data_IF_611264129317
#
_entry.id   IF_611264129317
#
_cell.length_a   1.000
_cell.length_b   1.000
_cell.length_c   1.000
_cell.angle_alpha   90.00
_cell.angle_beta   90.00
_cell.angle_gamma   90.00
#
_symmetry.space_group_name_H-M   'P 1'
#
loop_
_entity.id
_entity.type
_entity.pdbx_description
1 polymer ?
#
# COMPACT_ATOMS: atom_id res chain seq x y z
N UNK A 1 -10.90 11.05 48.97
CA UNK A 1 -9.94 9.81 49.10
C UNK A 1 -10.36 9.18 47.87
N UNK A 2 -11.45 8.41 47.94
CA UNK A 2 -11.98 7.47 46.48
C UNK A 2 -11.56 7.82 45.29
N UNK A 3 -11.61 9.22 44.84
CA UNK A 3 -11.75 9.36 43.09
C UNK A 3 -10.12 9.82 42.90
N UNK A 4 -9.87 10.06 43.78
CA UNK A 4 -8.27 10.04 43.69
C UNK A 4 -7.26 9.01 43.18
N UNK A 5 -7.80 7.81 43.95
CA UNK A 5 -7.63 5.94 43.97
C UNK A 5 -8.19 5.90 42.68
N UNK A 6 -9.05 6.44 42.20
CA UNK A 6 -9.87 5.94 41.02
C UNK A 6 -8.80 6.93 39.85
N UNK A 7 -8.44 8.01 40.12
CA UNK A 7 -7.84 8.77 39.05
C UNK A 7 -6.52 8.43 38.47
N UNK A 8 -5.86 7.73 40.01
CA UNK A 8 -4.27 7.30 39.65
C UNK A 8 -4.67 5.66 39.15
N UNK A 9 -5.44 5.00 39.03
CA UNK A 9 -5.81 3.72 38.75
C UNK A 9 -5.39 3.99 37.32
N UNK A 10 -6.76 4.65 36.64
CA UNK A 10 -6.79 5.10 35.36
C UNK A 10 -5.73 5.77 34.78
N UNK A 11 -5.01 6.13 35.42
CA UNK A 11 -3.87 7.01 34.86
C UNK A 11 -2.41 5.78 34.92
N UNK A 12 -2.08 4.88 35.78
CA UNK A 12 -1.23 3.99 35.85
C UNK A 12 -1.93 3.08 34.21
N UNK A 13 -2.99 2.37 34.16
CA UNK A 13 -3.55 1.93 33.37
C UNK A 13 -4.12 2.52 31.99
N UNK A 14 -3.81 3.63 31.86
CA UNK A 14 -3.06 4.55 30.50
C UNK A 14 -2.01 4.54 30.19
N UNK A 15 -0.64 4.32 31.29
CA UNK A 15 0.27 4.88 31.07
C UNK A 15 1.10 3.59 29.66
N UNK A 16 0.85 2.32 29.68
CA UNK A 16 1.02 1.79 28.59
C UNK A 16 0.48 2.29 27.21
N UNK A 17 0.00 2.94 26.96
CA UNK A 17 -1.35 3.62 26.30
C UNK A 17 -0.28 5.06 25.57
N UNK A 18 0.36 5.63 26.89
CA UNK A 18 0.98 6.77 26.59
C UNK A 18 2.14 6.54 25.87
N UNK A 19 2.76 6.32 24.80
CA UNK A 19 3.93 5.92 23.78
C UNK A 19 4.72 7.01 24.64
N UNK A 20 6.19 6.67 24.69
CA UNK A 20 7.26 7.50 25.08
C UNK A 20 7.13 8.90 24.15
N UNK A 21 6.53 8.73 22.82
CA UNK A 21 6.58 9.83 22.23
C UNK A 21 5.37 10.79 22.37
N UNK A 22 4.13 10.36 22.89
CA UNK A 22 3.13 11.25 23.54
C UNK A 22 3.79 11.58 24.85
N UNK A 23 4.77 11.19 25.62
CA UNK A 23 4.88 11.76 27.16
C UNK A 23 6.05 13.08 26.49
N UNK A 24 6.96 12.85 25.37
CA UNK A 24 7.86 13.47 25.29
C UNK A 24 7.61 14.59 23.99
N UNK A 25 6.17 14.64 23.53
CA UNK A 25 5.13 15.49 23.24
C UNK A 25 4.68 16.63 23.60
N UNK A 26 4.40 16.06 24.97
CA UNK A 26 3.61 16.34 25.80
C UNK A 26 4.89 17.73 27.08
N UNK A 27 6.04 17.37 26.41
CA UNK A 27 6.97 18.19 26.78
C UNK A 27 7.50 19.11 25.96
N UNK A 28 7.61 18.73 24.87
CA UNK A 28 7.77 20.29 23.36
C UNK A 28 6.61 20.72 23.45
N UNK A 29 5.09 20.29 23.78
CA UNK A 29 4.00 21.10 23.04
C UNK A 29 3.19 20.35 23.70
N UNK A 30 2.65 20.93 24.96
CA UNK A 30 1.03 20.66 25.81
C UNK A 30 0.20 20.33 25.40
N UNK A 31 0.23 22.04 23.81
CA UNK A 31 -1.46 21.61 23.17
C UNK A 31 -2.05 21.08 22.33
N UNK A 32 -0.59 20.08 21.99
CA UNK A 32 -0.68 19.23 20.69
C UNK A 32 -1.36 17.62 21.45
N UNK A 33 -0.79 17.58 22.97
CA UNK A 33 -1.11 16.37 23.48
C UNK A 33 -2.71 15.53 23.19
N UNK A 34 -3.51 16.66 23.44
CA UNK A 34 -5.22 16.18 23.85
C UNK A 34 -5.24 15.47 22.07
N UNK A 35 -5.02 16.15 20.90
CA UNK A 35 -4.94 16.23 19.42
C UNK A 35 -4.34 14.38 19.36
N UNK A 36 -3.00 14.31 19.73
CA UNK A 36 -2.49 13.15 19.69
C UNK A 36 -2.98 12.24 20.18
N UNK A 37 -3.34 12.32 21.19
CA UNK A 37 -4.50 10.98 22.29
C UNK A 37 -5.85 11.05 21.68
N UNK A 38 -6.26 11.74 21.28
CA UNK A 38 -7.37 11.58 20.65
C UNK A 38 -7.37 10.65 19.31
N UNK A 39 -6.38 11.14 18.39
CA UNK A 39 -5.51 10.61 17.12
C UNK A 39 -5.37 9.34 17.14
N UNK A 40 -4.43 8.52 18.66
CA UNK A 40 -4.31 7.64 18.64
C UNK A 40 -5.52 6.30 19.33
N UNK A 41 -6.51 7.00 20.58
CA UNK A 41 -7.61 6.31 20.86
C UNK A 41 -8.42 5.76 19.40
N UNK A 42 -8.54 7.02 18.40
CA UNK A 42 -9.40 6.73 17.13
C UNK A 42 -8.87 6.09 16.36
N UNK A 43 -7.81 5.72 15.95
CA UNK A 43 -6.52 5.24 15.37
C UNK A 43 -6.79 3.44 15.71
N UNK A 44 -6.83 3.34 17.42
CA UNK A 44 -7.02 2.22 17.55
C UNK A 44 -8.32 1.52 17.53
N UNK A 45 -9.45 2.37 18.31
CA UNK A 45 -11.00 2.35 17.91
C UNK A 45 -10.93 1.86 16.44
N UNK A 46 -10.41 2.68 15.49
CA UNK A 46 -10.99 2.45 14.23
C UNK A 46 -10.01 0.59 13.82
N UNK A 47 -8.57 0.67 14.18
CA UNK A 47 -8.09 -0.54 13.61
C UNK A 47 -8.98 -2.20 14.15
N UNK A 48 -9.46 -1.94 15.83
CA UNK A 48 -9.92 -2.43 16.84
C UNK A 48 -11.64 -2.99 15.71
N UNK A 49 -11.91 -1.67 15.41
CA UNK A 49 -13.39 -2.28 14.21
C UNK A 49 -12.82 -3.08 12.88
N UNK A 50 -11.62 -2.47 12.36
CA UNK A 50 -11.46 -3.69 11.43
C UNK A 50 -11.62 -4.55 11.00
N UNK A 51 -11.97 -5.33 11.03
CA UNK A 51 -12.20 -6.97 10.63
C UNK A 51 -12.09 -7.16 9.63
N UNK A 52 -11.07 -7.03 8.72
CA UNK A 52 -10.91 -7.91 7.53
C UNK A 52 -9.80 -8.93 7.24
N UNK A 53 -10.71 -10.00 6.94
CA UNK A 53 -10.49 -11.52 6.94
C UNK A 53 -9.22 -11.42 6.11
N UNK A 54 -8.02 -12.32 6.54
CA UNK A 54 -6.97 -12.61 5.82
C UNK A 54 -7.24 -13.62 4.67
N UNK A 55 -6.55 -13.60 3.47
CA UNK A 55 -6.80 -14.69 2.43
C UNK A 55 -5.28 -15.19 2.27
N UNK A 56 -4.76 -16.11 1.55
CA UNK A 56 -3.28 -16.66 1.13
C UNK A 56 -3.56 -16.25 -0.51
N UNK A 57 -2.13 -16.30 -0.86
CA UNK A 57 -2.42 -16.31 -2.54
C UNK A 57 -2.96 -17.03 -3.32
N UNK A 58 -2.79 -17.68 -2.78
CA UNK A 58 -3.04 -19.58 -2.91
C UNK A 58 -4.95 -19.58 -3.33
N UNK A 59 -5.26 -19.65 -2.19
CA UNK A 59 -6.93 -18.78 -1.95
C UNK A 59 -7.22 -17.98 -2.75
N UNK A 60 -6.79 -16.53 -3.14
CA UNK A 60 -7.16 -15.34 -3.91
C UNK A 60 -6.93 -15.97 -5.17
N UNK A 61 -6.33 -16.34 -5.50
CA UNK A 61 -5.65 -16.71 -7.25
C UNK A 61 -6.40 -18.02 -7.74
N UNK A 62 -6.75 -19.49 -6.31
CA UNK A 62 -7.58 -20.65 -6.90
C UNK A 62 -5.82 -21.37 -7.54
N UNK A 63 -5.14 -21.23 -6.82
CA UNK A 63 -3.47 -21.61 -7.45
C UNK A 63 -3.11 -22.80 -6.88
N UNK A 64 -3.61 -24.36 -7.14
CA UNK A 64 -2.59 -25.74 -6.05
C UNK A 64 -1.24 -25.42 -6.90
N UNK A 65 -0.52 -25.03 -7.42
CA UNK A 65 0.94 -25.26 -7.58
C UNK A 65 1.90 -24.15 -7.36
N UNK A 66 2.98 -25.03 -6.81
CA UNK A 66 3.97 -24.96 -6.03
C UNK A 66 4.87 -23.17 -7.24
N UNK A 67 5.04 -22.40 -7.07
CA UNK A 67 6.05 -21.10 -7.80
C UNK A 67 7.49 -21.31 -7.20
N UNK A 68 8.23 -20.96 -8.11
CA UNK A 68 9.62 -20.60 -7.71
C UNK A 68 9.71 -18.64 -7.21
N UNK A 69 10.04 -18.52 -6.05
CA UNK A 69 10.61 -17.54 -6.56
C UNK A 69 12.09 -16.77 -5.94
N UNK A 70 12.29 -16.13 -6.99
CA UNK A 70 13.78 -15.01 -6.98
C UNK A 70 13.80 -14.39 -5.97
N UNK A 71 14.73 -14.87 -4.94
CA UNK A 71 14.38 -13.66 -3.76
C UNK A 71 15.77 -12.72 -3.75
N UNK A 72 16.39 -12.91 -4.81
CA UNK A 72 17.31 -11.77 -5.20
C UNK A 72 18.25 -11.80 -5.97
N UNK A 73 18.93 -10.87 -6.75
CA UNK A 73 19.68 -10.64 -8.22
C UNK A 73 20.34 -9.71 -8.19
N UNK A 74 21.97 -9.84 -8.28
CA UNK A 74 22.67 -8.71 -8.67
C UNK A 74 22.51 -7.21 -7.58
N UNK A 75 22.40 -7.98 -6.38
CA UNK A 75 22.78 -7.12 -4.86
C UNK A 75 21.31 -6.26 -5.06
N UNK A 76 19.94 -6.95 -5.38
CA UNK A 76 18.28 -6.97 -4.98
C UNK A 76 18.35 -8.02 -4.10
N UNK A 77 17.54 -7.80 -3.15
CA UNK A 77 16.95 -8.76 -2.22
C UNK A 77 15.58 -8.43 -2.10
N UNK A 78 14.69 -9.54 -1.33
CA UNK A 78 13.43 -9.17 -1.02
C UNK A 78 14.04 -9.13 0.36
N UNK A 79 14.12 -8.33 1.15
CA UNK A 79 14.38 -7.40 2.22
C UNK A 79 13.42 -7.78 3.49
N UNK A 80 12.51 -7.42 3.33
CA UNK A 80 10.65 -7.53 4.16
C UNK A 80 10.02 -8.60 3.64
N UNK A 81 9.24 -9.04 4.85
CA UNK A 81 8.68 -10.42 4.92
C UNK A 81 7.49 -10.00 4.09
N UNK A 82 7.14 -8.60 3.64
CA UNK A 82 5.52 -8.08 3.43
C UNK A 82 6.12 -8.86 1.56
N UNK A 83 7.67 -8.56 1.30
CA UNK A 83 7.79 -8.64 0.01
C UNK A 83 7.66 -10.05 -1.00
N UNK A 84 7.63 -11.06 0.17
CA UNK A 84 7.09 -12.30 -0.81
C UNK A 84 6.09 -12.75 -1.01
N UNK A 85 5.05 -12.04 -0.12
CA UNK A 85 3.55 -12.45 -0.79
C UNK A 85 3.19 -11.73 -2.40
N UNK A 86 3.65 -10.36 -2.29
CA UNK A 86 3.53 -9.82 -3.56
C UNK A 86 4.24 -10.75 -4.70
N UNK A 87 5.42 -11.05 -4.01
CA UNK A 87 5.76 -12.26 -5.49
C UNK A 87 5.46 -13.04 -5.88
N UNK A 88 4.76 -13.90 -4.69
CA UNK A 88 4.10 -14.68 -4.54
C UNK A 88 2.71 -14.86 -5.62
N UNK A 89 2.37 -13.35 -5.73
CA UNK A 89 1.38 -13.12 -6.56
C UNK A 89 1.55 -13.33 -7.62
N UNK A 90 2.18 -12.32 -8.03
CA UNK A 90 2.87 -11.78 -9.09
C UNK A 90 3.45 -13.11 -10.14
N UNK A 91 4.19 -13.90 -9.41
CA UNK A 91 5.00 -15.29 -9.87
C UNK A 91 3.85 -16.59 -10.19
N UNK A 92 2.47 -16.24 -9.36
CA UNK A 92 1.19 -17.06 -9.80
C UNK A 92 0.42 -16.69 -10.66
N UNK A 93 0.03 -15.51 -10.85
CA UNK A 93 -0.81 -14.41 -11.49
C UNK A 93 -0.02 -14.43 -12.86
N UNK A 94 1.26 -14.50 -13.36
CA UNK A 94 1.94 -14.66 -14.31
C UNK A 94 1.73 -13.15 -15.22
N UNK A 95 1.24 -12.02 -15.01
CA UNK A 95 0.87 -10.83 -15.49
C UNK A 95 1.25 -10.67 -16.58
N UNK A 96 1.05 -10.11 -17.93
CA UNK A 96 1.83 -9.52 -19.08
C UNK A 96 1.74 -8.09 -18.97
N UNK A 97 0.94 -7.48 -18.09
CA UNK A 97 0.61 -5.51 -17.97
C UNK A 97 0.95 -5.32 -16.31
N UNK A 98 1.45 -4.85 -15.91
CA UNK A 98 1.33 -4.17 -14.72
C UNK A 98 1.67 -2.71 -14.35
N UNK A 99 0.67 -1.85 -13.43
CA UNK A 99 1.00 -0.60 -13.13
C UNK A 99 1.44 -0.37 -11.91
N UNK A 100 2.43 0.16 -11.60
CA UNK A 100 2.76 0.50 -10.01
C UNK A 100 2.39 1.90 -9.84
N UNK A 101 1.48 2.62 -8.56
CA UNK A 101 1.40 3.97 -8.56
C UNK A 101 2.50 4.14 -7.44
N UNK A 102 3.85 4.71 -7.46
CA UNK A 102 4.44 4.97 -6.52
C UNK A 102 6.18 4.03 -6.80
N UNK A 103 7.09 4.70 -7.33
CA UNK A 103 8.14 4.28 -8.00
C UNK A 103 8.98 3.63 -6.85
N UNK A 104 9.39 5.02 -6.40
CA UNK A 104 10.81 5.41 -5.83
C UNK A 104 11.88 4.93 -5.70
N UNK A 105 12.86 4.47 -4.98
CA UNK A 105 14.37 3.95 -5.77
C UNK A 105 13.92 2.40 -6.73
N UNK A 106 12.34 1.93 -6.77
CA UNK A 106 11.77 0.97 -8.11
C UNK A 106 12.35 -0.39 -7.09
N UNK A 107 12.10 -0.68 -6.23
CA UNK A 107 12.78 -1.55 -5.39
C UNK A 107 11.65 -2.75 -5.13
N UNK A 108 10.20 -2.32 -5.53
CA UNK A 108 8.97 -3.14 -5.57
C UNK A 108 9.14 -3.21 -6.87
N UNK A 109 9.28 -2.74 -8.17
CA UNK A 109 9.11 -2.84 -9.98
C UNK A 109 10.27 -3.81 -9.88
N UNK A 110 11.44 -3.85 -9.17
CA UNK A 110 12.18 -4.51 -9.79
C UNK A 110 12.27 -6.01 -9.13
N UNK A 111 11.68 -6.41 -8.13
CA UNK A 111 11.00 -7.24 -7.40
C UNK A 111 10.15 -8.19 -8.29
N UNK A 112 8.79 -7.28 -8.81
CA UNK A 112 7.92 -7.60 -9.44
C UNK A 112 8.29 -8.33 -11.01
N UNK A 113 9.33 -7.49 -11.76
CA UNK A 113 9.98 -7.49 -12.43
C UNK A 113 10.56 -9.48 -12.46
N UNK A 114 11.71 -9.17 -11.14
CA UNK A 114 12.34 -10.58 -11.22
C UNK A 114 11.52 -12.17 -10.92
N UNK A 115 10.46 -11.65 -10.61
CA UNK A 115 9.27 -13.02 -10.17
C UNK A 115 8.19 -12.72 -11.48
N UNK A 116 8.55 -12.26 -12.03
CA UNK A 116 7.32 -12.09 -13.44
C UNK A 116 8.22 -12.71 -14.85
N UNK A 117 6.97 -13.10 -16.04
CA UNK A 117 7.63 -13.61 -17.15
C UNK A 117 8.42 -12.53 -18.10
N UNK A 118 9.00 -12.91 -18.87
CA UNK A 118 9.71 -12.17 -20.05
C UNK A 118 8.95 -11.30 -20.73
N UNK A 119 7.89 -11.79 -21.11
CA UNK A 119 6.90 -10.91 -21.64
C UNK A 119 6.04 -9.91 -20.86
N UNK A 120 6.35 -9.86 -19.89
CA UNK A 120 5.86 -9.12 -18.54
C UNK A 120 6.20 -7.40 -18.80
N UNK A 121 5.05 -6.51 -19.22
CA UNK A 121 5.66 -5.14 -19.30
C UNK A 121 5.25 -4.58 -17.75
N UNK A 122 6.44 -3.71 -17.14
CA UNK A 122 5.78 -3.03 -15.71
C UNK A 122 5.65 -1.44 -16.34
N UNK A 123 4.59 -0.61 -16.06
CA UNK A 123 4.44 0.70 -15.72
C UNK A 123 4.92 0.78 -14.60
N UNK A 124 5.75 1.68 -14.39
CA UNK A 124 5.85 2.75 -12.58
C UNK A 124 5.92 3.99 -12.62
N UNK A 125 4.88 4.85 -12.17
CA UNK A 125 4.99 6.12 -12.09
C UNK A 125 5.02 6.81 -10.87
N UNK A 126 5.84 7.79 -10.87
CA UNK A 126 6.33 8.87 -9.76
C UNK A 126 6.38 10.03 -9.94
N UNK A 127 6.34 11.53 -9.27
CA UNK A 127 6.50 12.44 -9.13
C UNK A 127 8.21 12.81 -9.70
N UNK A 128 8.57 13.76 -10.92
CA UNK A 128 9.34 13.98 -11.32
C UNK A 128 10.20 14.39 -10.27
N UNK A 129 11.92 14.10 -9.99
CA UNK A 129 12.68 14.77 -8.79
C UNK A 129 12.61 16.70 -8.83
N UNK A 130 12.33 17.04 -9.85
CA UNK A 130 11.76 18.71 -9.78
C UNK A 130 10.61 19.20 -9.23
N UNK A 131 9.82 18.08 -8.79
CA UNK A 131 8.32 18.24 -8.43
C UNK A 131 8.26 19.30 -7.90
N UNK A 132 7.28 20.39 -7.39
CA UNK A 132 6.94 20.72 -5.33
C UNK A 132 5.83 19.62 -5.05
N UNK A 133 6.53 19.75 -3.63
CA UNK A 133 5.30 18.63 -3.14
C UNK A 133 4.30 19.56 -2.51
N UNK A 134 3.53 18.83 -2.32
CA UNK A 134 2.18 19.11 -1.87
C UNK A 134 2.10 19.51 -0.20
N UNK A 135 1.40 20.79 0.51
CA UNK A 135 1.55 20.81 1.37
C UNK A 135 1.28 19.95 2.48
N UNK A 136 2.00 19.30 3.77
CA UNK A 136 1.09 18.50 4.06
C UNK A 136 1.71 16.92 4.14
N UNK A 137 2.71 16.71 2.84
CA UNK A 137 2.82 15.17 2.28
C UNK A 137 3.86 14.69 3.59
N UNK A 138 3.52 13.29 3.74
CA UNK A 138 4.08 12.57 4.81
C UNK A 138 5.32 12.15 4.10
N UNK A 139 6.02 12.05 5.00
CA UNK A 139 7.39 11.02 4.56
C UNK A 139 8.67 11.56 4.21
N UNK A 140 8.64 12.99 3.82
CA UNK A 140 9.23 14.28 3.05
C UNK A 140 10.91 13.62 2.86
N UNK A 141 11.60 13.32 4.05
CA UNK A 141 13.13 12.46 3.72
C UNK A 141 13.05 11.50 3.07
N UNK A 142 12.03 10.97 3.13
CA UNK A 142 12.08 9.52 2.25
C UNK A 142 11.68 9.64 0.36
N UNK A 143 11.07 11.03 0.38
CA UNK A 143 10.75 11.15 -0.70
C UNK A 143 11.76 12.37 -1.51
N UNK A 144 12.39 13.09 -0.65
CA UNK A 144 13.97 13.40 -0.66
C UNK A 144 15.18 12.70 -1.19
N UNK A 145 15.22 11.48 -0.65
CA UNK A 145 16.10 10.59 -0.95
C UNK A 145 15.83 9.62 -2.55
N UNK A 146 14.42 9.31 -2.61
CA UNK A 146 13.94 8.96 -3.82
C UNK A 146 14.06 9.39 -5.02
N UNK A 147 13.94 10.78 -5.08
CA UNK A 147 14.06 12.03 -6.07
C UNK A 147 15.61 12.00 -6.55
N UNK A 148 16.72 11.49 -5.66
CA UNK A 148 18.15 11.44 -6.01
C UNK A 148 18.44 10.10 -6.99
N UNK A 149 17.54 8.75 -6.45
CA UNK A 149 17.70 7.61 -6.66
C UNK A 149 16.43 6.92 -7.17
N UNK A 150 15.61 7.74 -8.17
CA UNK A 150 14.23 7.79 -8.58
C UNK A 150 14.65 6.18 -10.09
N UNK A 151 13.92 5.01 -9.15
CA UNK A 151 14.34 4.15 -9.90
C UNK A 151 15.33 3.14 -10.40
N UNK A 152 16.17 3.81 -9.43
CA UNK A 152 17.80 3.28 -9.40
C UNK A 152 17.80 1.98 -8.93
N UNK A 153 17.08 0.77 -8.43
CA UNK A 153 17.03 -0.29 -8.60
C UNK A 153 16.68 -1.74 -9.42
N UNK A 154 16.27 -0.98 -10.66
CA UNK A 154 16.02 -1.58 -11.63
C UNK A 154 17.23 -1.20 -13.16
N UNK A 155 17.64 0.23 -13.27
CA UNK A 155 18.76 0.81 -13.92
C UNK A 155 20.14 -0.01 -13.96
N UNK A 156 20.21 -0.68 -15.64
CA UNK A 156 21.46 -1.14 -15.67
C UNK A 156 21.07 -2.92 -15.29
N UNK A 157 20.17 -2.88 -14.93
CA UNK A 157 19.58 -4.36 -14.74
C UNK A 157 19.11 -5.05 -16.53
N UNK A 158 19.20 -6.40 -16.15
CA UNK A 158 18.35 -6.94 -17.15
C UNK A 158 16.77 -6.98 -17.46
N UNK A 159 16.22 -6.61 -16.40
CA UNK A 159 14.30 -6.09 -16.86
C UNK A 159 14.83 -5.08 -17.11
N UNK A 160 15.33 -3.69 -16.82
CA UNK A 160 15.10 -2.61 -17.61
C UNK A 160 14.14 -2.01 -18.84
N UNK A 161 14.84 -3.41 -19.69
CA UNK A 161 13.83 -2.98 -20.99
C UNK A 161 12.87 -3.24 -21.29
N UNK A 162 12.21 -3.88 -20.12
CA UNK A 162 10.66 -4.42 -20.22
C UNK A 162 9.85 -3.27 -18.74
N UNK A 163 10.69 -2.38 -18.56
CA UNK A 163 10.26 -1.40 -17.24
C UNK A 163 9.92 -0.20 -18.03
N UNK A 164 8.73 0.47 -18.28
CA UNK A 164 8.64 2.01 -18.33
C UNK A 164 8.28 2.93 -17.10
N UNK A 165 9.23 3.54 -17.05
CA UNK A 165 9.31 4.46 -15.98
C UNK A 165 8.58 5.76 -16.17
N UNK A 166 7.53 6.07 -15.27
CA UNK A 166 6.53 7.36 -16.05
C UNK A 166 6.84 8.52 -15.21
N UNK A 167 6.82 9.42 -15.17
CA UNK A 167 6.64 10.85 -14.57
C UNK A 167 5.82 11.93 -14.68
N UNK A 168 4.88 12.02 -13.50
CA UNK A 168 4.15 12.73 -13.52
C UNK A 168 3.13 13.01 -12.05
N UNK A 169 2.79 13.68 -11.44
CA UNK A 169 1.45 13.65 -10.51
C UNK A 169 0.05 13.17 -10.57
N UNK A 170 -0.33 11.67 -9.72
CA UNK A 170 -0.89 10.39 -10.16
C UNK A 170 -2.15 11.54 -9.81
N UNK A 171 -2.49 12.26 -9.00
CA UNK A 171 -3.66 13.09 -8.94
C UNK A 171 -3.81 14.02 -10.57
N UNK A 172 -3.18 14.08 -11.30
CA UNK A 172 -3.61 14.75 -12.90
C UNK A 172 -2.97 13.73 -13.68
N UNK A 173 -2.62 13.06 -13.59
CA UNK A 173 -1.88 12.14 -14.63
C UNK A 173 -2.71 11.56 -15.24
N UNK A 174 -2.39 11.43 -16.69
CA UNK A 174 -4.07 10.64 -17.77
C UNK A 174 -3.42 9.36 -17.86
N UNK A 175 -4.21 8.06 -16.93
CA UNK A 175 -5.00 7.55 -17.03
C UNK A 175 -4.82 6.16 -17.98
N UNK A 176 -5.95 7.30 -19.05
CA UNK A 176 -6.46 6.43 -20.03
C UNK A 176 -6.17 5.55 -21.05
N UNK A 177 -4.57 5.14 -21.12
CA UNK A 177 -4.00 4.62 -22.30
C UNK A 177 -3.70 3.29 -21.15
N UNK A 178 -3.95 3.27 -20.04
CA UNK A 178 -4.13 2.05 -19.17
C UNK A 178 -4.79 1.57 -18.95
N UNK A 179 -6.40 2.53 -18.63
CA UNK A 179 -7.42 1.46 -18.55
C UNK A 179 -7.75 0.68 -19.65
N UNK A 180 -8.46 -0.99 -18.46
CA UNK A 180 -8.74 -1.95 -18.89
C UNK A 180 -7.72 -2.67 -19.72
N UNK A 181 -6.19 -2.68 -19.32
CA UNK A 181 -5.31 -2.93 -20.05
C UNK A 181 -4.48 -3.65 -18.48
N UNK A 182 -4.71 -3.35 -17.53
CA UNK A 182 -3.52 -4.52 -16.04
C UNK A 182 -4.18 -5.12 -16.00
N UNK A 183 -3.12 -6.42 -15.88
CA UNK A 183 -2.90 -7.61 -14.96
C UNK A 183 -3.23 -7.86 -13.41
N UNK A 184 -2.34 -6.83 -12.96
CA UNK A 184 -1.74 -6.43 -11.27
C UNK A 184 -1.71 -4.52 -11.37
N UNK A 185 -1.98 -4.02 -10.62
CA UNK A 185 -1.64 -2.62 -10.38
C UNK A 185 -1.77 -2.80 -8.51
N UNK A 186 -0.15 -1.75 -8.52
CA UNK A 186 -0.04 -1.89 -7.03
C UNK A 186 -0.38 -0.22 -6.88
N UNK A 187 -0.64 0.51 -5.78
CA UNK A 187 -0.99 1.06 -4.82
C UNK A 187 -0.17 1.36 -3.72
N UNK A 188 0.63 2.35 -3.75
CA UNK A 188 2.45 2.36 -3.19
C UNK A 188 2.36 4.11 -3.25
N UNK A 189 1.85 4.89 -3.76
CA UNK A 189 2.30 5.99 -3.74
C UNK A 189 2.08 7.07 -2.45
N UNK A 190 1.04 7.87 -2.26
CA UNK A 190 0.75 9.06 -1.42
C UNK A 190 0.11 8.12 -0.49
N UNK A 191 0.66 8.45 1.07
CA UNK A 191 -0.35 7.34 2.11
C UNK A 191 -1.35 8.02 2.55
N UNK A 192 -1.98 9.34 2.37
CA UNK A 192 -2.72 10.30 2.53
C UNK A 192 -4.16 9.80 1.57
N UNK A 193 -4.98 10.19 3.17
CA UNK A 193 -6.53 9.15 2.14
C UNK A 193 -6.87 9.88 1.03
N UNK A 194 -6.69 11.46 0.80
CA UNK A 194 -6.89 11.61 -0.35
C UNK A 194 -6.54 11.12 -1.68
N UNK A 195 -4.96 11.08 -1.52
CA UNK A 195 -4.29 10.52 -2.78
C UNK A 195 -4.30 9.23 -3.08
N UNK A 196 -4.55 8.28 -1.80
CA UNK A 196 -4.91 6.75 -1.77
C UNK A 196 -6.23 6.69 -2.17
N UNK A 197 -7.13 7.85 -1.96
CA UNK A 197 -8.41 7.30 -2.97
C UNK A 197 -8.35 7.69 -4.29
N UNK A 198 -7.63 8.67 -4.81
CA UNK A 198 -7.60 8.74 -5.84
C UNK A 198 -7.15 8.11 -7.10
N UNK A 199 -5.46 7.04 -6.39
CA UNK A 199 -4.67 6.35 -7.29
C UNK A 199 -5.58 5.14 -6.59
N UNK A 200 -6.42 4.63 -5.95
CA UNK A 200 -7.43 3.45 -6.11
C UNK A 200 -8.32 3.66 -6.84
N UNK A 201 -9.03 4.79 -7.56
CA UNK A 201 -10.21 5.22 -8.13
C UNK A 201 -9.39 4.69 -9.57
N UNK A 202 -7.96 5.51 -9.94
CA UNK A 202 -7.29 5.01 -11.10
C UNK A 202 -7.20 3.50 -11.43
N UNK A 203 -6.24 2.79 -10.23
CA UNK A 203 -6.46 1.22 -10.25
C UNK A 203 -7.36 0.60 -10.85
N UNK A 204 -8.71 0.86 -10.11
CA UNK A 204 -10.15 0.20 -10.32
C UNK A 204 -10.87 0.33 -12.47
N UNK A 205 -10.29 1.24 -12.49
CA UNK A 205 -10.30 1.62 -14.25
C UNK A 205 -9.69 1.32 -14.95
N UNK A 206 -8.31 0.76 -14.40
CA UNK A 206 -6.75 0.34 -15.30
C UNK A 206 -6.91 -1.55 -15.22
N UNK A 207 -7.20 -1.36 -14.41
CA UNK A 207 -7.43 -3.04 -13.74
C UNK A 207 -8.78 -3.80 -15.18
N UNK A 208 -8.13 -5.11 -15.44
CA UNK A 208 -9.34 -5.76 -16.31
C UNK A 208 -9.40 -7.01 -15.61
N UNK A 209 -10.93 -7.42 -15.87
CA UNK A 209 -11.42 -9.14 -15.47
C UNK A 209 -10.42 -9.76 -14.99
N UNK A 210 -10.41 -10.16 -14.16
CA UNK A 210 -9.07 -11.77 -13.88
C UNK A 210 -7.79 -10.81 -13.29
N UNK A 211 -7.93 -9.80 -12.91
CA UNK A 211 -6.82 -8.48 -12.47
C UNK A 211 -6.69 -8.72 -10.84
N UNK A 212 -5.21 -8.21 -10.47
CA UNK A 212 -5.26 -8.35 -8.74
C UNK A 212 -4.83 -6.78 -9.13
N UNK A 213 -5.63 -5.99 -7.67
CA UNK A 213 -5.46 -4.63 -7.25
C UNK A 213 -4.55 -4.83 -5.83
N UNK A 214 -3.44 -4.07 -5.50
CA UNK A 214 -2.94 -4.59 -4.30
C UNK A 214 -2.36 -2.96 -3.60
N UNK A 215 -2.85 -2.62 -2.59
CA UNK A 215 -2.60 -1.71 -1.68
C UNK A 215 -1.25 -1.60 -0.43
N UNK A 216 -0.14 -1.18 -0.78
CA UNK A 216 0.89 -1.05 0.46
C UNK A 216 0.25 -0.34 1.82
N UNK A 217 1.10 -0.75 2.85
CA UNK A 217 0.62 -0.26 3.92
C UNK A 217 -0.23 -0.09 4.53
N UNK A 218 -1.25 -0.98 4.63
CA UNK A 218 -2.69 -1.12 5.15
C UNK A 218 -1.99 -1.45 6.87
N UNK A 219 -3.30 -0.86 7.40
CA UNK A 219 -3.22 -0.93 8.76
C UNK A 219 -1.73 -0.48 9.27
N UNK A 220 -1.34 0.64 8.34
CA UNK A 220 -0.27 1.38 9.49
C UNK A 220 -1.07 1.87 10.86
N UNK A 221 0.05 2.14 11.56
CA UNK A 221 -0.34 3.03 13.27
C UNK A 221 -0.17 4.36 12.69
N UNK A 222 0.28 4.72 11.41
CA UNK A 222 0.21 6.79 11.48
C UNK A 222 -1.34 7.11 11.02
N UNK A 223 -1.57 7.82 11.77
CA UNK A 223 -2.84 8.31 11.91
C UNK A 223 -3.02 9.31 10.25
N UNK A 224 -1.52 9.62 9.63
CA UNK A 224 -2.02 10.15 8.37
C UNK A 224 -2.38 9.09 7.09
N UNK A 225 -2.25 7.76 7.31
CA UNK A 225 -2.33 6.90 6.79
C UNK A 225 -3.53 6.48 6.26
N UNK A 226 -3.94 6.68 4.78
CA UNK A 226 -5.57 6.71 4.14
C UNK A 226 -5.98 4.99 4.20
N UNK A 227 -5.07 4.20 3.88
CA UNK A 227 -5.41 2.85 3.36
C UNK A 227 -6.37 2.11 4.45
N UNK A 228 -6.22 1.84 5.31
CA UNK A 228 -7.04 1.13 5.98
C UNK A 228 -8.71 1.96 5.86
N UNK A 229 -8.63 2.91 5.88
CA UNK A 229 -10.02 3.85 5.87
C UNK A 229 -10.28 3.08 4.53
N UNK A 230 -9.53 3.41 3.18
CA UNK A 230 -9.94 3.28 1.90
C UNK A 230 -10.44 2.14 1.80
N UNK A 231 -9.74 0.93 2.28
CA UNK A 231 -10.46 -0.84 2.44
C UNK A 231 -11.31 -0.73 3.17
N UNK A 232 -11.32 0.32 4.22
CA UNK A 232 -13.01 -0.36 5.00
C UNK A 232 -14.26 0.21 4.38
N UNK A 233 -13.99 1.49 3.62
CA UNK A 233 -15.06 2.33 2.43
C UNK A 233 -15.30 1.35 1.26
N UNK A 234 -14.24 0.17 0.19
CA UNK A 234 -14.26 -0.73 -0.13
C UNK A 234 -15.22 -1.98 0.64
N UNK A 235 -15.09 -2.32 1.44
CA UNK A 235 -15.78 -3.31 2.18
C UNK A 235 -17.41 -2.88 2.55
N UNK A 236 -17.63 -1.50 2.77
CA UNK A 236 -18.74 -1.22 3.10
C UNK A 236 -19.13 -1.14 2.00
N UNK A 237 -19.10 -0.71 0.65
CA UNK A 237 -19.70 -0.77 -1.02
C UNK A 237 -19.54 -2.68 -1.25
N UNK A 238 -19.12 -3.27 -0.37
CA UNK A 238 -19.59 -4.85 -0.60
C UNK A 238 -18.01 -5.28 -1.77
N UNK A 239 -17.03 -4.73 -1.66
CA UNK A 239 -15.96 -5.09 -2.62
C UNK A 239 -15.10 -5.98 -1.73
N UNK A 240 -15.02 -7.23 -2.36
CA UNK A 240 -13.94 -8.55 -1.43
C UNK A 240 -12.88 -8.58 -1.44
N UNK A 241 -12.52 -6.79 -0.52
CA UNK A 241 -11.09 -6.63 -0.29
C UNK A 241 -10.49 -7.45 0.72
N UNK A 242 -9.44 -8.36 1.35
CA UNK A 242 -8.93 -8.91 2.11
C UNK A 242 -7.59 -8.71 2.51
N UNK A 243 -6.92 -8.52 3.76
CA UNK A 243 -5.31 -8.53 4.09
C UNK A 243 -4.64 -9.77 3.11
N UNK A 244 -3.57 -9.43 2.58
CA UNK A 244 -2.82 -10.50 2.08
C UNK A 244 -2.12 -11.25 3.33
N UNK A 245 -2.41 -12.41 3.75
CA UNK A 245 -1.38 -12.60 4.83
C UNK A 245 -0.96 -14.22 4.22
N UNK A 246 -0.47 -14.85 5.75
CA UNK A 246 0.02 -16.25 5.84
C UNK A 246 -0.95 -17.08 6.56
N UNK A 247 -0.64 -18.49 6.92
CA UNK A 247 -1.07 -18.93 8.13
C UNK A 247 -1.20 -18.41 9.71
N UNK A 248 0.22 -17.89 9.78
CA UNK A 248 1.10 -17.62 11.07
C UNK A 248 1.28 -16.15 10.78
N UNK A 249 0.78 -14.98 9.92
CA UNK A 249 1.68 -13.84 10.36
C UNK A 249 0.69 -12.50 8.83
N UNK A 250 0.26 -11.67 9.40
CA UNK A 250 -0.42 -10.88 8.97
C UNK A 250 0.68 -9.48 8.02
N UNK A 251 0.24 -9.69 6.53
CA UNK A 251 1.09 -8.52 5.85
C UNK A 251 0.80 -7.01 6.14
N UNK A 252 1.35 -6.02 5.57
CA UNK A 252 1.13 -4.88 5.18
C UNK A 252 0.22 -4.71 3.97
N UNK A 253 -0.30 -5.51 3.03
CA UNK A 253 -1.29 -5.85 1.66
C UNK A 253 -2.62 -5.64 2.05
N UNK A 254 -3.34 -4.74 1.56
CA UNK A 254 -4.21 -5.25 1.54
C UNK A 254 -4.40 -5.86 -0.25
N UNK A 255 -5.67 -6.54 -0.72
CA UNK A 255 -5.88 -7.52 -1.90
C UNK A 255 -7.28 -7.69 -2.44
N UNK A 256 -6.95 -7.23 -3.46
CA UNK A 256 -8.64 -7.49 -4.48
C UNK A 256 -8.40 -8.38 -5.73
N UNK A 257 -8.74 -9.62 -5.71
CA UNK A 257 -9.33 -10.07 -7.11
C UNK A 257 -10.03 -9.49 -7.53
N UNK A 258 -10.12 -9.21 -9.17
CA UNK A 258 -11.39 -7.86 -9.77
C UNK A 258 -11.83 -9.22 -10.71
N UNK A 259 -13.10 -9.58 -10.44
CA UNK A 259 -13.49 -10.85 -11.30
C UNK A 259 -14.54 -9.39 -12.44
N UNK A 260 -15.21 -9.96 -13.10
CA UNK A 260 -16.47 -9.43 -14.14
C UNK A 260 -17.43 -8.88 -13.05
N UNK A 261 -17.85 -9.11 -12.01
CA UNK A 261 -19.01 -9.07 -11.40
C UNK A 261 -18.26 -7.95 -10.70
N UNK A 262 -16.97 -7.96 -10.22
CA UNK A 262 -16.27 -6.98 -9.18
C UNK A 262 -16.26 -5.58 -9.83
N UNK A 263 -15.74 -5.73 -11.44
CA UNK A 263 -15.63 -4.86 -12.36
C UNK A 263 -16.66 -3.93 -12.79
N UNK A 264 -17.86 -4.68 -13.01
CA UNK A 264 -19.32 -4.05 -13.22
C UNK A 264 -19.35 -3.01 -12.25
N UNK A 265 -19.08 -3.48 -11.23
CA UNK A 265 -19.31 -2.51 -9.68
C UNK A 265 -18.34 -1.68 -9.58
N UNK A 266 -17.10 -1.49 -10.02
CA UNK A 266 -16.04 -0.62 -10.19
C UNK A 266 -16.45 0.20 -11.08
N UNK A 267 -17.41 0.12 -12.00
CA UNK A 267 -17.55 0.94 -12.67
C UNK A 267 -18.45 2.21 -12.28
N UNK A 268 -19.29 1.37 -11.13
CA UNK A 268 -20.38 2.64 -10.67
C UNK A 268 -20.01 3.05 -9.67
N UNK A 269 -18.73 3.14 -9.14
CA UNK A 269 -17.74 3.70 -8.32
C UNK A 269 -17.01 5.12 -8.53
N UNK A 270 -16.60 4.47 -10.16
CA UNK A 270 -15.73 5.80 -10.82
C UNK A 270 -16.19 6.14 -11.47
N UNK A 271 -17.99 6.32 -11.90
CA UNK A 271 -18.83 7.23 -12.77
C UNK A 271 -19.09 8.43 -11.80
#
# INVERSE_FOLDING_TARGET
MPALRFLIRDFIQGLPALSPLAFMLALRNPRRLPIFIADTVRLYRSHAKLRVPSITPWELLDHSQPVTLRLGENGLFAAMENNFLMMQIAAMLRPLRIFEIGTSQGRTTALLAMNTPPETHIFTLDLPPEATLPAGVSDLHLIELARKELGIAFRGTNWESRITQLLGDSGSFDFTPYYDTMDLVTVDGSHTYKFVRQDSLNAFRMIRPGGVILWHDFESMRSEYGVSRFVDECRRAGLPVFRLGREQGDSRYAVMRVTDEIKRKLATLTA
#
